data_IF_860104079706
#
_entry.id   IF_860104079706
#
_cell.length_a   1.000
_cell.length_b   1.000
_cell.length_c   1.000
_cell.angle_alpha   90.00
_cell.angle_beta   90.00
_cell.angle_gamma   90.00
#
_symmetry.space_group_name_H-M   'P 1'
#
loop_
_entity.id
_entity.type
_entity.pdbx_description
1 polymer ?
#
# COMPACT_ATOMS: atom_id res chain seq x y z
N UNK A 1 -5.56 -27.53 21.05
CA UNK A 1 -5.61 -26.66 19.23
C UNK A 1 -4.91 -26.45 19.30
N UNK A 2 -4.36 -26.47 17.42
CA UNK A 2 -3.30 -26.68 17.38
C UNK A 2 -3.71 -25.49 16.32
N UNK A 3 -2.32 -24.19 16.68
CA UNK A 3 -2.11 -22.92 16.54
C UNK A 3 -0.83 -22.92 15.93
N UNK A 4 -0.80 -22.93 14.19
CA UNK A 4 0.42 -22.66 13.58
C UNK A 4 0.85 -21.07 13.64
N UNK A 5 2.54 -21.27 13.91
CA UNK A 5 2.93 -20.30 14.46
C UNK A 5 3.30 -19.53 12.75
N UNK A 6 3.00 -18.27 12.61
CA UNK A 6 3.51 -17.37 11.82
C UNK A 6 4.65 -17.02 12.18
N UNK A 7 6.38 -17.14 11.56
CA UNK A 7 7.59 -16.56 11.97
C UNK A 7 7.74 -15.54 11.44
N UNK A 8 6.54 -13.96 11.74
CA UNK A 8 6.40 -12.83 11.71
C UNK A 8 5.20 -12.38 12.91
N UNK A 9 5.42 -12.27 13.70
CA UNK A 9 4.23 -11.91 15.21
C UNK A 9 4.48 -10.40 14.70
N UNK A 10 3.14 -10.07 14.24
CA UNK A 10 2.78 -8.97 14.73
C UNK A 10 1.15 -8.69 14.69
N UNK A 11 0.15 -8.41 15.49
CA UNK A 11 -1.05 -8.74 15.73
C UNK A 11 -0.77 -6.81 15.04
N UNK A 12 -1.76 -6.51 13.89
CA UNK A 12 -1.82 -5.19 13.45
C UNK A 12 -2.85 -4.97 13.78
N UNK A 13 -2.78 -4.55 15.11
CA UNK A 13 -4.28 -3.69 15.72
C UNK A 13 -3.70 -2.19 16.15
N UNK A 14 -3.67 -0.87 15.59
CA UNK A 14 -3.55 0.27 15.68
C UNK A 14 -3.44 0.98 14.26
N UNK A 15 -5.46 1.44 14.20
CA UNK A 15 -5.19 2.02 12.67
C UNK A 15 -5.58 1.27 11.27
N UNK A 16 -6.58 0.52 11.45
CA UNK A 16 -7.93 0.38 10.69
C UNK A 16 -8.02 -0.17 9.12
N UNK A 17 -7.03 -0.54 9.24
CA UNK A 17 -6.59 -1.58 7.56
C UNK A 17 -6.54 -2.81 7.86
N UNK A 18 -7.64 -3.75 7.48
CA UNK A 18 -7.42 -4.68 7.20
C UNK A 18 -6.44 -5.41 5.55
N UNK A 19 -5.52 -6.31 5.82
CA UNK A 19 -4.50 -6.91 4.89
C UNK A 19 -5.54 -7.54 3.43
N UNK A 20 -6.65 -7.57 3.45
CA UNK A 20 -7.74 -7.78 2.71
C UNK A 20 -8.37 -6.79 1.73
N UNK A 21 -7.98 -6.05 2.15
CA UNK A 21 -8.64 -4.43 1.45
C UNK A 21 -8.17 -3.59 0.43
N UNK A 22 -6.52 -4.22 -0.17
CA UNK A 22 -5.65 -3.24 -0.93
C UNK A 22 -5.59 -4.45 -2.35
N UNK A 23 -5.85 -4.22 -3.32
CA UNK A 23 -6.01 -5.13 -4.51
C UNK A 23 -5.04 -4.11 -5.54
N UNK A 24 -4.13 -5.35 -6.20
CA UNK A 24 -3.23 -4.55 -7.33
C UNK A 24 -3.69 -5.05 -8.80
N UNK A 25 -4.28 -3.63 -9.48
CA UNK A 25 -4.93 -3.52 -10.93
C UNK A 25 -4.34 -3.57 -11.82
N UNK A 26 -4.07 -4.33 -12.92
CA UNK A 26 -3.17 -4.39 -14.10
C UNK A 26 -3.77 -3.07 -14.55
N UNK A 27 -2.95 -2.38 -15.53
CA UNK A 27 -2.98 -1.77 -16.51
C UNK A 27 -1.87 -1.46 -17.09
N UNK A 28 -2.39 -2.23 -18.32
CA UNK A 28 -1.28 -2.39 -19.07
C UNK A 28 0.33 -3.21 -18.84
N UNK A 29 1.10 -2.31 -18.97
CA UNK A 29 2.11 -2.80 -18.82
C UNK A 29 2.93 -2.42 -16.74
N UNK A 30 1.90 -1.84 -16.37
CA UNK A 30 2.07 -1.31 -14.64
C UNK A 30 0.95 -1.76 -14.22
N UNK A 31 1.25 -1.77 -12.54
CA UNK A 31 -0.07 -1.81 -11.63
C UNK A 31 -0.65 -0.75 -11.30
N UNK A 32 -1.66 -0.36 -10.53
CA UNK A 32 -2.67 0.65 -9.59
C UNK A 32 -3.11 -0.11 -8.12
N UNK A 33 -2.36 0.25 -7.19
CA UNK A 33 -2.47 0.02 -5.92
C UNK A 33 -4.07 0.94 -5.59
N UNK A 34 -4.79 -0.32 -5.48
CA UNK A 34 -5.72 0.51 -5.15
C UNK A 34 -6.09 -0.22 -3.12
N UNK A 35 -6.49 0.75 -2.42
CA UNK A 35 -6.47 0.47 -1.11
C UNK A 35 -7.91 1.22 -0.96
N UNK A 36 -9.29 0.49 -0.87
CA UNK A 36 -9.90 0.96 -0.32
C UNK A 36 -10.93 1.86 -1.40
N UNK A 37 -10.81 3.24 -1.71
CA UNK A 37 -11.94 4.32 -2.08
C UNK A 37 -10.85 4.76 -3.09
N UNK A 38 -9.40 4.58 -2.52
CA UNK A 38 -8.32 5.17 -2.54
C UNK A 38 -7.22 4.45 -3.95
N UNK A 39 -6.93 5.34 -4.91
CA UNK A 39 -5.52 4.44 -5.93
C UNK A 39 -4.73 5.35 -5.77
N UNK A 40 -3.17 4.39 -6.11
CA UNK A 40 -1.96 4.78 -5.89
C UNK A 40 -1.33 3.79 -6.97
N UNK A 41 -0.26 4.87 -7.66
CA UNK A 41 0.65 4.70 -8.64
C UNK A 41 2.28 4.77 -8.00
N UNK A 42 3.06 3.74 -8.58
CA UNK A 42 4.61 3.68 -8.72
C UNK A 42 5.23 3.84 -9.56
N UNK A 43 6.45 5.13 -9.46
CA UNK A 43 7.08 4.91 -10.80
C UNK A 43 8.13 4.04 -10.86
N UNK A 44 8.56 3.58 -9.86
CA UNK A 44 9.71 2.47 -9.96
C UNK A 44 9.60 1.33 -8.80
N UNK A 45 10.01 0.54 -8.94
CA UNK A 45 10.74 -0.35 -7.85
C UNK A 45 12.07 -0.05 -7.72
N UNK A 46 13.00 -0.56 -6.42
CA UNK A 46 14.06 -0.18 -6.71
C UNK A 46 15.04 -1.77 -6.86
N UNK A 47 15.98 -2.01 -7.02
CA UNK A 47 16.80 -3.56 -6.76
C UNK A 47 16.62 -4.66 -5.74
N UNK A 48 16.33 -3.74 -4.15
CA UNK A 48 15.80 -4.75 -3.75
C UNK A 48 14.38 -5.16 -3.16
N UNK A 49 13.54 -4.98 -4.18
CA UNK A 49 12.13 -4.91 -5.03
C UNK A 49 10.77 -4.14 -4.07
N UNK A 50 11.45 -3.05 -3.57
CA UNK A 50 11.07 -1.99 -2.63
C UNK A 50 10.46 -0.74 -3.55
N UNK A 51 9.07 -0.65 -3.15
CA UNK A 51 8.53 0.47 -4.52
C UNK A 51 7.55 1.42 -3.23
N UNK A 52 7.62 2.71 -4.24
CA UNK A 52 7.14 3.64 -3.18
C UNK A 52 5.93 4.25 -4.19
N UNK A 53 4.58 3.80 -3.46
CA UNK A 53 3.04 4.20 -4.39
C UNK A 53 2.46 5.62 -3.71
N UNK A 54 2.44 6.43 -4.90
CA UNK A 54 1.84 7.69 -4.08
C UNK A 54 0.29 7.54 -4.55
N UNK A 55 -0.32 8.43 -3.91
CA UNK A 55 -1.70 8.48 -3.95
C UNK A 55 -2.21 9.12 -5.48
N UNK A 56 -3.11 8.64 -6.53
CA UNK A 56 -2.89 9.49 -7.96
C UNK A 56 -3.37 10.94 -7.80
N UNK A 57 -3.70 11.00 -6.48
CA UNK A 57 -4.77 12.68 -6.50
C UNK A 57 -3.12 13.87 -6.24
N UNK A 58 -1.84 13.00 -6.09
CA UNK A 58 -0.99 14.10 -5.04
C UNK A 58 -0.49 15.02 -5.95
N UNK A 59 -0.87 15.02 -7.55
CA UNK A 59 -0.48 16.06 -8.12
C UNK A 59 -1.57 17.02 -8.23
N UNK A 60 -2.85 16.79 -8.66
CA UNK A 60 -3.91 17.47 -8.23
C UNK A 60 -4.39 17.90 -7.33
N UNK A 61 -4.61 17.44 -6.28
CA UNK A 61 -5.09 17.59 -4.88
C UNK A 61 -3.85 17.82 -3.64
N UNK A 62 -2.68 17.99 -4.68
CA UNK A 62 -1.67 17.96 -3.35
C UNK A 62 -1.43 16.72 -1.95
N UNK A 63 -2.09 15.49 -2.25
CA UNK A 63 -2.20 14.57 -1.61
C UNK A 63 -0.81 14.26 -1.00
N UNK A 64 -0.33 13.74 0.49
CA UNK A 64 0.89 13.66 0.65
C UNK A 64 1.15 12.55 1.41
N UNK A 65 0.01 11.50 1.10
CA UNK A 65 -0.16 9.97 1.11
C UNK A 65 0.79 9.28 0.59
N UNK A 66 1.41 8.20 0.70
CA UNK A 66 2.48 7.49 0.00
C UNK A 66 2.36 6.25 0.79
N UNK A 67 2.64 4.77 0.34
CA UNK A 67 2.68 3.75 0.72
C UNK A 67 4.05 2.56 -0.12
N UNK A 68 4.86 2.20 1.27
CA UNK A 68 5.85 1.16 0.93
C UNK A 68 5.67 0.23 1.18
N UNK A 69 6.12 -0.76 -0.18
CA UNK A 69 5.81 -2.04 -0.33
C UNK A 69 7.23 -2.64 -0.88
N UNK A 70 6.98 -4.10 -0.21
CA UNK A 70 8.16 -4.69 -0.40
C UNK A 70 7.97 -6.01 -0.99
N UNK A 71 8.29 -6.58 -2.27
CA UNK A 71 7.81 -7.86 -2.28
C UNK A 71 6.12 -8.37 -2.44
N UNK A 72 5.31 -6.75 -2.79
CA UNK A 72 4.26 -6.79 -2.77
C UNK A 72 3.65 -7.01 -1.56
N UNK A 73 3.93 -6.94 -0.61
CA UNK A 73 3.80 -6.67 0.82
C UNK A 73 3.82 -4.92 1.35
N UNK A 74 2.55 -4.67 2.15
CA UNK A 74 2.56 -2.96 2.49
C UNK A 74 3.61 -3.31 3.70
N UNK A 75 4.83 -2.77 3.89
CA UNK A 75 5.32 -2.09 4.77
C UNK A 75 4.38 -1.14 6.00
N UNK A 76 4.70 -0.21 5.38
CA UNK A 76 4.01 1.54 5.58
C UNK A 76 3.23 2.16 5.04
N UNK A 77 2.34 2.79 5.67
CA UNK A 77 1.18 3.88 5.22
C UNK A 77 1.25 5.11 5.89
N UNK A 78 2.55 6.09 4.93
CA UNK A 78 2.69 7.64 5.83
C UNK A 78 1.52 8.46 5.23
N UNK A 79 1.04 9.65 5.92
CA UNK A 79 0.34 10.63 5.75
C UNK A 79 -1.24 10.45 5.73
N UNK A 80 -1.53 11.66 5.31
CA UNK A 80 -3.16 11.83 5.54
C UNK A 80 -3.70 12.08 3.78
N UNK A 81 -5.19 11.77 4.29
CA UNK A 81 -5.73 12.10 2.57
C UNK A 81 -6.44 13.09 3.21
N UNK A 82 -6.04 14.38 2.86
CA UNK A 82 -6.57 15.48 2.75
C UNK A 82 -7.99 15.84 1.60
N UNK A 83 -8.78 14.97 1.06
CA UNK A 83 -9.44 14.95 0.12
C UNK A 83 -10.47 13.40 0.49
N UNK A 84 -11.55 13.79 -0.66
CA UNK A 84 -12.24 12.07 -0.74
C UNK A 84 -12.04 11.73 -1.78
#
# INVERSE_FOLDING_TARGET
>A
MRFTTSRYGQPVLEMGYLPSEYELVPRGASYVLRLGKHTFSTNYANAAGMSIWYCSKRRRQKCKVRIRMINSDILDIQGLHTHN
#
